data_IF_457019860978
#
_entry.id   IF_457019860978
#
_cell.length_a   1.000
_cell.length_b   1.000
_cell.length_c   1.000
_cell.angle_alpha   90.00
_cell.angle_beta   90.00
_cell.angle_gamma   90.00
#
_symmetry.space_group_name_H-M   'P 1'
#
loop_
_entity.id
_entity.type
_entity.pdbx_description
1 polymer ?
#
# COMPACT_ATOMS: atom_id res chain seq x y z
N UNK A 1 -20.74 -15.78 -26.88
CA UNK A 1 -19.60 -16.14 -25.87
C UNK A 1 -18.80 -15.67 -25.72
N UNK A 2 -19.06 -14.34 -24.84
CA UNK A 2 -18.05 -13.24 -24.75
C UNK A 2 -16.90 -13.68 -23.98
N UNK A 3 -15.68 -14.30 -24.87
CA UNK A 3 -14.79 -14.54 -24.52
C UNK A 3 -13.78 -13.35 -24.40
N UNK A 4 -14.05 -12.11 -24.17
CA UNK A 4 -13.12 -10.76 -24.45
C UNK A 4 -13.06 -10.53 -23.04
N UNK A 5 -13.12 -11.01 -21.64
CA UNK A 5 -13.16 -10.51 -20.32
C UNK A 5 -12.63 -11.08 -19.70
N UNK A 6 -11.12 -11.50 -20.21
CA UNK A 6 -9.82 -12.24 -19.59
C UNK A 6 -8.75 -11.32 -18.86
N UNK A 7 -9.00 -10.46 -18.19
CA UNK A 7 -8.25 -9.51 -17.64
C UNK A 7 -6.92 -9.92 -17.04
N UNK A 8 -5.23 -9.97 -17.66
CA UNK A 8 -4.13 -10.29 -17.45
C UNK A 8 -4.12 -10.56 -15.67
N UNK A 9 -4.28 -11.68 -15.14
CA UNK A 9 -3.80 -11.64 -14.12
C UNK A 9 -2.84 -11.27 -13.65
N UNK A 10 -2.59 -9.95 -12.30
CA UNK A 10 -1.06 -9.32 -12.97
C UNK A 10 -0.59 -10.92 -11.67
N UNK A 11 0.96 -10.80 -12.79
CA UNK A 11 1.73 -12.35 -12.48
C UNK A 11 1.55 -12.15 -11.02
N UNK A 12 1.89 -12.97 -10.13
CA UNK A 12 2.13 -12.56 -8.45
C UNK A 12 3.69 -12.68 -8.69
N UNK A 13 3.59 -10.95 -7.71
CA UNK A 13 4.92 -11.12 -7.44
C UNK A 13 5.67 -11.71 -7.21
N UNK A 14 7.27 -12.39 -7.62
CA UNK A 14 8.13 -13.43 -7.36
C UNK A 14 8.54 -12.49 -5.50
N UNK A 15 7.68 -13.40 -4.61
CA UNK A 15 9.05 -12.90 -3.18
C UNK A 15 10.20 -13.22 -3.57
N UNK A 16 11.18 -12.72 -2.75
CA UNK A 16 12.44 -12.60 -2.40
C UNK A 16 12.21 -14.36 -2.18
N UNK A 17 13.55 -14.82 -2.68
CA UNK A 17 13.79 -15.95 -1.54
C UNK A 17 15.00 -15.63 -0.65
N UNK A 18 14.23 -15.63 1.00
CA UNK A 18 15.01 -15.36 1.95
C UNK A 18 15.95 -16.14 2.63
N UNK A 19 15.73 -17.45 2.09
CA UNK A 19 16.77 -18.73 2.59
C UNK A 19 18.39 -18.61 2.56
N UNK A 20 18.10 -18.03 0.76
CA UNK A 20 19.42 -17.48 0.40
C UNK A 20 20.11 -16.65 0.84
N UNK A 21 19.32 -15.55 1.63
CA UNK A 21 20.23 -14.30 1.80
C UNK A 21 20.70 -14.31 3.50
N UNK A 22 21.84 -13.87 3.14
CA UNK A 22 22.66 -13.68 4.48
C UNK A 22 21.98 -12.55 5.41
N UNK A 23 22.45 -12.55 6.84
CA UNK A 23 22.23 -11.87 7.72
C UNK A 23 22.08 -10.15 7.67
N UNK A 24 22.46 -9.96 6.75
CA UNK A 24 23.06 -8.67 7.08
C UNK A 24 21.89 -8.45 5.33
N UNK A 25 21.83 -9.05 4.79
CA UNK A 25 20.94 -8.55 3.48
C UNK A 25 19.49 -9.02 3.85
N UNK A 26 19.25 -9.62 5.08
CA UNK A 26 17.96 -9.42 5.61
C UNK A 26 18.00 -8.43 6.83
N UNK A 27 18.54 -7.88 7.40
CA UNK A 27 18.46 -6.76 7.87
C UNK A 27 18.52 -5.36 6.80
N UNK A 28 18.85 -5.51 5.89
CA UNK A 28 19.35 -4.49 4.39
C UNK A 28 17.23 -4.43 3.81
N UNK A 29 16.94 -5.67 4.11
CA UNK A 29 15.42 -6.32 3.41
C UNK A 29 14.62 -5.56 4.10
N UNK A 30 14.99 -6.07 5.38
CA UNK A 30 13.64 -5.31 6.36
C UNK A 30 13.89 -3.71 6.27
N UNK A 31 14.70 -2.90 6.31
CA UNK A 31 15.34 -2.14 6.87
C UNK A 31 14.33 -1.09 5.29
N UNK A 32 14.58 -1.34 4.29
CA UNK A 32 13.96 -1.24 3.19
C UNK A 32 12.34 -0.96 3.10
N UNK A 33 12.00 -2.73 3.34
CA UNK A 33 10.44 -3.04 3.51
C UNK A 33 9.84 -1.63 4.72
N UNK A 34 10.48 -1.78 5.77
CA UNK A 34 10.00 -1.19 6.77
C UNK A 34 9.59 0.74 6.21
N UNK A 35 10.94 1.32 5.60
CA UNK A 35 10.99 2.46 4.95
C UNK A 35 9.47 2.40 3.77
N UNK A 36 9.30 1.73 3.50
CA UNK A 36 7.95 1.59 2.28
C UNK A 36 7.02 1.60 3.18
N UNK A 37 6.81 0.87 4.22
CA UNK A 37 5.42 0.52 5.37
C UNK A 37 5.38 1.66 5.61
N UNK A 38 6.40 2.71 6.16
CA UNK A 38 6.39 4.71 6.50
C UNK A 38 5.67 5.44 5.55
N UNK A 39 6.17 5.21 4.38
CA UNK A 39 5.80 5.69 3.24
C UNK A 39 4.09 5.69 2.60
N UNK A 40 3.80 3.96 3.02
CA UNK A 40 2.82 4.08 2.68
C UNK A 40 1.59 4.63 3.57
N UNK A 41 1.87 4.20 4.88
CA UNK A 41 0.96 4.65 6.41
C UNK A 41 1.03 6.85 5.92
N UNK A 42 2.16 6.85 5.75
CA UNK A 42 2.00 8.59 5.75
C UNK A 42 0.97 8.97 4.19
N UNK A 43 0.80 8.18 3.28
CA UNK A 43 0.15 8.35 2.45
C UNK A 43 -1.24 8.06 2.79
N UNK A 44 -1.10 7.02 3.52
CA UNK A 44 -2.58 6.73 4.05
C UNK A 44 -3.01 7.68 5.03
N UNK A 45 -2.21 8.01 5.91
CA UNK A 45 -2.42 9.15 7.55
C UNK A 45 -3.01 10.73 6.04
N UNK A 46 -2.65 10.98 5.11
CA UNK A 46 -2.74 12.54 4.25
C UNK A 46 -3.98 12.18 3.33
N UNK A 47 -4.18 10.66 3.00
CA UNK A 47 -5.61 10.29 1.81
C UNK A 47 -6.91 10.69 3.44
N UNK A 48 -6.84 10.02 5.10
CA UNK A 48 -7.49 10.26 5.94
C UNK A 48 -7.57 11.36 6.20
N UNK A 49 -6.79 12.04 6.47
CA UNK A 49 -6.72 13.19 6.48
C UNK A 49 -7.91 14.33 5.86
N UNK A 50 -7.55 14.28 4.68
CA UNK A 50 -8.61 14.80 2.94
C UNK A 50 -9.57 14.15 3.30
N UNK A 51 -9.99 13.44 3.78
CA UNK A 51 -11.70 12.62 4.04
C UNK A 51 -12.48 13.23 5.34
N UNK A 52 -11.52 13.08 6.26
CA UNK A 52 -11.89 13.95 7.86
C UNK A 52 -12.19 15.49 7.69
N UNK A 53 -11.11 16.31 6.43
CA UNK A 53 -11.97 17.71 6.26
C UNK A 53 -13.53 17.70 5.64
N UNK A 54 -13.25 16.60 4.11
CA UNK A 54 -15.17 16.59 3.96
C UNK A 54 -15.92 16.28 5.03
N UNK A 55 -16.15 15.47 5.81
CA UNK A 55 -16.54 15.01 6.55
C UNK A 55 -17.16 15.79 7.97
N UNK A 56 -15.90 16.83 8.19
CA UNK A 56 -16.42 18.08 8.81
C UNK A 56 -16.94 19.27 8.43
N UNK A 57 -17.00 19.65 7.07
CA UNK A 57 -17.20 20.37 6.37
C UNK A 57 -18.66 20.03 5.76
N UNK A 58 -19.26 18.90 5.27
CA UNK A 58 -20.14 18.42 5.00
C UNK A 58 -21.44 18.64 6.48
N UNK A 59 -20.60 18.27 7.63
CA UNK A 59 -21.57 18.34 9.18
C UNK A 59 -22.01 19.46 9.55
N UNK A 60 -21.59 20.98 9.10
CA UNK A 60 -21.53 21.66 9.81
C UNK A 60 -22.87 23.07 8.98
N UNK A 61 -23.27 21.85 7.70
CA UNK A 61 -23.83 23.28 6.47
C UNK A 61 -25.56 22.46 6.79
N UNK A 62 -25.96 21.77 7.94
CA UNK A 62 -27.20 21.23 7.76
C UNK A 62 -27.36 21.53 9.28
N UNK A 63 -27.48 22.40 9.36
CA UNK A 63 -28.22 23.12 10.99
C UNK A 63 -29.16 24.32 10.08
#
# INVERSE_FOLDING_TARGET
MDTDDIEPLAKPQELKDLEVMSIEDLNAYINKLKTEIERAEAQIASKKSHRTTADTFFGKKGE
#
